data_IF_473815175808
#
_entry.id   IF_473815175808
#
_cell.length_a   1.000
_cell.length_b   1.000
_cell.length_c   1.000
_cell.angle_alpha   90.00
_cell.angle_beta   90.00
_cell.angle_gamma   90.00
#
_symmetry.space_group_name_H-M   'P 1'
#
loop_
_entity.id
_entity.type
_entity.pdbx_description
1 polymer ?
#
# COMPACT_ATOMS: atom_id res chain seq x y z
N UNK A 1 31.36 -28.56 21.95
CA UNK A 1 31.24 -29.16 20.25
C UNK A 1 32.34 -28.20 19.48
N UNK A 2 33.12 -29.30 18.57
CA UNK A 2 33.86 -28.82 17.31
C UNK A 2 32.85 -27.89 16.28
N UNK A 3 33.02 -26.72 15.93
CA UNK A 3 31.76 -26.65 15.07
C UNK A 3 32.16 -26.72 13.70
N UNK A 4 31.14 -27.00 12.65
CA UNK A 4 31.32 -27.95 11.48
C UNK A 4 31.95 -27.04 10.55
N UNK A 5 32.09 -27.13 9.24
CA UNK A 5 32.80 -26.65 8.33
C UNK A 5 31.52 -25.98 8.11
N UNK A 6 31.71 -24.88 7.45
CA UNK A 6 30.42 -23.45 6.89
C UNK A 6 30.05 -24.33 5.39
N UNK A 7 30.98 -24.76 4.79
CA UNK A 7 30.90 -25.42 3.64
C UNK A 7 30.00 -26.75 3.35
N UNK A 8 29.96 -27.41 4.83
CA UNK A 8 29.14 -28.45 4.98
C UNK A 8 28.10 -28.16 5.72
N UNK A 9 27.68 -26.88 6.44
CA UNK A 9 26.89 -26.25 6.95
C UNK A 9 25.56 -25.64 5.93
N UNK A 10 26.52 -25.30 4.81
CA UNK A 10 25.57 -24.79 3.53
C UNK A 10 25.39 -25.97 2.78
N UNK A 11 26.23 -27.09 2.83
CA UNK A 11 25.63 -28.02 1.42
C UNK A 11 26.58 -27.57 -0.01
N UNK A 12 27.49 -26.81 0.60
CA UNK A 12 28.25 -26.41 -1.32
C UNK A 12 29.28 -27.09 -1.07
N UNK A 13 30.08 -27.33 -1.83
CA UNK A 13 31.54 -27.30 -1.98
C UNK A 13 32.70 -26.28 -1.75
N UNK A 14 33.73 -26.71 -1.41
CA UNK A 14 34.89 -25.77 -1.22
C UNK A 14 35.22 -24.26 -2.16
N UNK A 15 34.99 -24.92 -3.57
CA UNK A 15 35.01 -24.00 -4.67
C UNK A 15 33.94 -23.17 -5.47
N UNK A 16 32.54 -23.56 -4.47
CA UNK A 16 31.42 -22.94 -4.56
C UNK A 16 31.26 -21.37 -4.79
N UNK A 17 30.85 -21.00 -6.25
CA UNK A 17 30.50 -19.25 -6.95
C UNK A 17 29.63 -18.67 -5.30
N UNK A 18 29.71 -17.50 -5.38
CA UNK A 18 29.21 -16.57 -4.53
C UNK A 18 27.50 -16.85 -4.55
N UNK A 19 27.42 -16.75 -5.71
CA UNK A 19 25.87 -17.26 -6.17
C UNK A 19 25.45 -18.60 -5.94
N UNK A 20 25.80 -19.41 -5.84
CA UNK A 20 25.85 -20.68 -5.27
C UNK A 20 25.75 -20.77 -3.69
N UNK A 21 27.01 -20.33 -3.18
CA UNK A 21 26.57 -19.78 -1.89
C UNK A 21 25.57 -19.12 -1.32
N UNK A 22 24.67 -18.53 -2.05
CA UNK A 22 23.62 -17.61 -1.68
C UNK A 22 22.55 -18.26 -2.09
N UNK A 23 22.26 -18.98 -3.14
CA UNK A 23 21.40 -20.00 -3.19
C UNK A 23 21.03 -21.17 -1.98
N UNK A 24 21.95 -21.89 -1.45
CA UNK A 24 22.05 -22.47 -0.50
C UNK A 24 21.65 -22.05 0.66
N UNK A 25 22.20 -20.75 1.32
CA UNK A 25 21.68 -19.81 2.05
C UNK A 25 20.29 -19.97 2.27
N UNK A 26 19.80 -18.92 0.70
CA UNK A 26 17.90 -18.97 0.87
C UNK A 26 17.47 -20.24 0.91
N UNK A 27 17.76 -21.32 0.53
CA UNK A 27 17.14 -22.35 0.66
C UNK A 27 17.23 -23.22 1.97
N UNK A 28 18.59 -23.31 2.55
CA UNK A 28 18.37 -23.61 3.98
C UNK A 28 17.27 -22.61 4.87
N UNK A 29 17.77 -21.28 4.46
CA UNK A 29 16.95 -20.52 5.48
C UNK A 29 15.61 -20.17 5.41
N UNK A 30 15.10 -20.63 4.35
CA UNK A 30 13.65 -21.24 3.56
C UNK A 30 12.89 -22.39 4.47
N UNK A 31 14.21 -23.49 4.79
CA UNK A 31 14.13 -24.86 5.37
C UNK A 31 13.69 -24.44 6.77
N UNK A 32 14.26 -23.86 7.64
CA UNK A 32 14.68 -23.63 9.19
C UNK A 32 13.93 -22.42 9.77
N UNK A 33 13.40 -21.89 9.23
CA UNK A 33 12.57 -20.28 9.11
C UNK A 33 11.80 -20.79 10.44
N UNK A 34 11.91 -19.67 11.51
CA UNK A 34 11.34 -19.65 12.90
C UNK A 34 9.88 -19.77 12.55
N UNK A 35 8.85 -19.43 11.15
CA UNK A 35 7.85 -19.57 11.18
C UNK A 35 7.10 -20.52 10.72
N UNK A 36 8.32 -21.14 10.25
CA UNK A 36 7.80 -22.87 9.44
C UNK A 36 8.14 -23.81 10.27
N UNK A 37 9.08 -23.47 11.41
CA UNK A 37 9.58 -24.49 12.85
C UNK A 37 9.04 -23.80 13.76
N UNK A 38 7.87 -23.20 14.38
CA UNK A 38 7.50 -22.55 15.69
C UNK A 38 8.16 -23.31 16.48
N UNK A 39 9.14 -23.17 17.38
CA UNK A 39 9.14 -23.53 18.69
C UNK A 39 10.32 -24.70 18.85
N UNK A 40 10.94 -25.19 17.37
CA UNK A 40 12.02 -26.48 16.84
C UNK A 40 13.48 -25.45 17.50
N UNK A 41 14.47 -26.17 18.44
CA UNK A 41 15.33 -25.51 18.88
C UNK A 41 16.24 -26.29 17.82
N UNK A 42 16.32 -27.10 17.43
CA UNK A 42 17.55 -27.66 16.84
C UNK A 42 17.15 -27.16 14.71
N UNK A 43 15.68 -27.06 14.60
CA UNK A 43 15.58 -25.68 13.13
C UNK A 43 16.62 -24.17 13.87
N UNK A 44 16.19 -23.78 15.19
CA UNK A 44 16.72 -22.45 15.34
C UNK A 44 17.97 -22.29 15.19
N UNK A 45 19.03 -23.31 16.00
CA UNK A 45 20.47 -23.36 16.05
C UNK A 45 20.86 -23.79 14.51
N UNK A 46 19.89 -24.63 13.36
CA UNK A 46 20.60 -24.76 12.40
C UNK A 46 20.52 -23.67 11.18
N UNK A 47 19.60 -22.76 11.69
CA UNK A 47 19.23 -21.33 11.18
C UNK A 47 20.71 -20.65 11.89
N UNK A 48 21.30 -20.36 12.32
CA UNK A 48 21.76 -19.69 13.17
C UNK A 48 23.18 -20.14 12.39
N UNK A 49 23.22 -21.33 12.22
CA UNK A 49 24.64 -21.83 11.65
C UNK A 49 25.24 -21.58 10.36
N UNK A 50 23.49 -21.51 9.74
CA UNK A 50 23.54 -21.26 8.67
C UNK A 50 23.82 -19.63 7.81
N UNK A 51 23.26 -18.95 8.72
CA UNK A 51 23.24 -17.29 8.58
C UNK A 51 25.12 -17.22 9.00
N UNK A 52 25.35 -18.14 9.97
CA UNK A 52 27.04 -17.60 10.36
C UNK A 52 28.13 -18.18 9.58
N UNK A 53 27.68 -19.38 8.45
CA UNK A 53 28.26 -19.81 7.34
C UNK A 53 28.18 -18.87 6.20
N UNK A 54 27.16 -18.03 5.95
CA UNK A 54 26.84 -17.05 4.80
C UNK A 54 27.71 -16.08 4.83
N UNK A 55 27.64 -15.78 6.80
CA UNK A 55 28.31 -14.15 6.79
C UNK A 55 29.84 -14.30 6.20
N UNK A 56 30.49 -15.42 6.69
CA UNK A 56 31.96 -15.49 6.24
C UNK A 56 31.95 -16.03 4.91
N UNK A 57 31.30 -16.99 4.41
CA UNK A 57 31.63 -17.37 2.60
C UNK A 57 31.26 -16.45 1.74
N UNK A 58 29.80 -15.69 2.10
CA UNK A 58 29.96 -14.52 1.05
C UNK A 58 31.01 -13.37 1.00
N UNK A 59 31.69 -13.16 1.23
CA UNK A 59 32.92 -12.01 1.79
C UNK A 59 34.01 -12.80 1.32
N UNK A 60 34.83 -12.49 0.31
CA UNK A 60 35.78 -12.71 -0.41
C UNK A 60 36.93 -12.40 0.36
N UNK A 61 37.21 -11.83 1.93
CA UNK A 61 38.37 -11.62 2.22
C UNK A 61 38.20 -12.23 3.72
N UNK A 62 37.08 -12.78 4.33
CA UNK A 62 36.50 -13.78 5.66
C UNK A 62 36.60 -14.68 4.97
N UNK A 63 36.48 -14.99 3.87
CA UNK A 63 36.21 -16.56 2.91
C UNK A 63 37.65 -17.28 2.80
N UNK A 64 38.98 -16.15 2.30
CA UNK A 64 40.14 -16.69 2.23
C UNK A 64 40.41 -16.95 3.78
N UNK A 65 40.46 -16.09 4.69
CA UNK A 65 41.19 -16.26 6.03
C UNK A 65 40.04 -17.36 6.83
N UNK A 66 38.81 -17.63 6.22
CA UNK A 66 38.83 -18.72 6.61
C UNK A 66 39.04 -20.08 5.75
N UNK A 67 39.44 -19.87 4.50
CA UNK A 67 40.31 -21.05 4.34
C UNK A 67 41.70 -21.48 4.51
N UNK A 68 41.94 -20.42 4.86
CA UNK A 68 43.22 -20.83 5.62
C UNK A 68 43.48 -21.06 7.01
N UNK A 69 42.93 -20.25 7.59
CA UNK A 69 42.91 -20.49 9.39
C UNK A 69 41.68 -21.32 9.85
N UNK A 70 41.02 -22.15 9.19
CA UNK A 70 39.80 -22.33 9.35
C UNK A 70 38.49 -21.43 10.54
N UNK A 71 38.13 -22.27 11.37
CA UNK A 71 37.39 -21.29 12.87
C UNK A 71 38.37 -20.56 13.63
N UNK A 72 39.73 -21.44 13.98
CA UNK A 72 40.90 -20.38 14.39
C UNK A 72 40.73 -18.84 14.08
N UNK A 73 40.80 -18.39 12.71
CA UNK A 73 41.30 -17.63 12.01
C UNK A 73 40.22 -16.39 12.41
N UNK A 74 38.77 -17.09 12.63
CA UNK A 74 37.71 -16.02 12.67
C UNK A 74 37.55 -15.85 13.91
N UNK A 75 38.08 -16.50 15.16
CA UNK A 75 38.42 -15.89 16.84
C UNK A 75 39.51 -14.96 16.79
N UNK A 76 40.65 -14.50 16.62
CA UNK A 76 41.90 -13.77 16.95
C UNK A 76 41.92 -12.32 16.37
N UNK A 77 41.05 -11.64 15.53
CA UNK A 77 41.54 -10.77 15.10
C UNK A 77 41.55 -9.11 15.98
N UNK A 78 42.27 -9.36 16.92
CA UNK A 78 42.44 -8.08 17.52
C UNK A 78 42.66 -7.19 16.49
N UNK A 79 42.28 -6.12 15.93
CA UNK A 79 42.75 -4.76 14.88
C UNK A 79 41.49 -4.20 14.38
N UNK A 80 40.61 -3.57 15.05
CA UNK A 80 40.10 -2.48 13.42
C UNK A 80 38.72 -3.19 12.60
N UNK A 81 37.70 -2.80 13.15
CA UNK A 81 36.20 -3.61 12.21
C UNK A 81 35.63 -4.67 12.09
N UNK A 82 34.75 -4.96 13.09
CA UNK A 82 34.02 -5.98 13.00
C UNK A 82 33.74 -6.57 14.49
N UNK A 83 32.81 -6.34 14.52
CA UNK A 83 32.51 -7.36 16.20
C UNK A 83 32.86 -8.28 16.38
N UNK A 84 33.42 -9.20 17.53
CA UNK A 84 33.32 -10.12 17.55
C UNK A 84 32.37 -11.04 17.81
N UNK A 85 32.47 -12.47 17.08
CA UNK A 85 31.64 -13.66 17.41
C UNK A 85 31.48 -14.43 18.54
N UNK A 86 31.95 -13.77 19.45
CA UNK A 86 31.86 -14.43 20.84
C UNK A 86 30.65 -14.40 21.72
N UNK A 87 29.58 -14.32 20.99
CA UNK A 87 28.12 -14.34 22.09
C UNK A 87 27.08 -14.16 21.29
N UNK A 88 26.47 -15.31 20.83
CA UNK A 88 25.43 -16.13 20.76
C UNK A 88 23.95 -14.67 19.70
N UNK A 89 24.55 -14.80 18.29
CA UNK A 89 23.30 -14.41 17.41
C UNK A 89 22.02 -13.87 17.51
N UNK A 90 21.80 -12.74 18.29
CA UNK A 90 20.37 -12.62 18.49
C UNK A 90 19.28 -13.29 17.01
N UNK A 91 18.16 -13.82 16.99
CA UNK A 91 17.39 -14.27 16.00
C UNK A 91 17.17 -12.48 14.90
N UNK A 92 17.02 -11.23 16.30
CA UNK A 92 17.01 -9.95 15.45
C UNK A 92 18.27 -9.19 15.01
N UNK A 93 19.60 -9.79 15.35
CA UNK A 93 20.16 -9.32 14.27
C UNK A 93 20.48 -9.80 13.44
N UNK A 94 20.27 -11.19 13.11
CA UNK A 94 20.13 -11.96 11.52
C UNK A 94 19.06 -11.17 11.11
N UNK A 95 18.01 -10.99 11.30
CA UNK A 95 17.18 -10.18 10.48
C UNK A 95 17.49 -8.58 9.96
N UNK A 96 18.26 -8.14 10.84
CA UNK A 96 18.91 -6.82 10.51
C UNK A 96 20.20 -6.62 9.98
N UNK A 97 20.83 -7.76 9.97
CA UNK A 97 22.02 -7.65 8.84
C UNK A 97 21.48 -8.47 7.35
N UNK A 98 20.84 -9.40 7.77
CA UNK A 98 20.30 -10.03 5.84
C UNK A 98 18.93 -9.49 5.62
N UNK A 99 18.18 -8.30 6.08
CA UNK A 99 16.88 -8.18 6.06
C UNK A 99 16.27 -7.91 4.48
N UNK A 100 17.71 -7.21 3.46
CA UNK A 100 17.71 -6.99 2.47
C UNK A 100 18.32 -8.70 1.17
N UNK A 101 18.19 -9.66 1.98
CA UNK A 101 18.43 -10.74 0.93
C UNK A 101 16.84 -11.39 1.30
N UNK A 102 16.14 -10.86 2.12
CA UNK A 102 14.98 -11.81 2.53
C UNK A 102 13.25 -10.46 1.66
N UNK A 103 14.10 -9.40 1.90
CA UNK A 103 12.98 -8.56 1.29
C UNK A 103 12.17 -8.44 -0.20
N UNK A 104 13.01 -9.45 -0.62
CA UNK A 104 12.95 -9.57 -2.19
C UNK A 104 11.57 -10.26 -3.09
N UNK A 105 11.13 -11.18 -1.79
CA UNK A 105 10.04 -11.84 -2.30
C UNK A 105 8.96 -12.11 -1.38
N UNK A 106 8.86 -11.74 -0.11
CA UNK A 106 8.21 -12.30 1.48
C UNK A 106 7.22 -10.90 1.62
N UNK A 107 6.05 -10.60 1.21
CA UNK A 107 5.15 -9.39 1.28
C UNK A 107 5.71 -8.45 2.62
N UNK A 108 5.36 -7.66 2.36
CA UNK A 108 4.53 -6.18 3.10
C UNK A 108 4.76 -6.62 5.07
N UNK A 109 5.45 -5.14 4.91
CA UNK A 109 5.36 -4.84 6.44
C UNK A 109 6.39 -4.60 7.70
N UNK A 110 7.39 -4.62 7.42
CA UNK A 110 8.75 -4.12 8.32
C UNK A 110 9.66 -3.11 7.51
N UNK A 111 9.16 -2.16 6.82
CA UNK A 111 9.97 -0.91 5.87
C UNK A 111 9.89 0.33 6.98
N UNK A 112 10.85 0.58 7.80
CA UNK A 112 11.82 1.56 8.23
C UNK A 112 12.38 1.47 9.14
N UNK A 113 14.14 1.01 9.30
CA UNK A 113 14.65 0.60 10.32
C UNK A 113 16.08 0.93 9.64
N UNK A 114 16.78 1.76 8.85
CA UNK A 114 17.98 1.15 8.63
C UNK A 114 18.58 2.42 7.45
N UNK A 115 18.79 3.39 7.04
CA UNK A 115 19.31 3.89 6.75
C UNK A 115 20.24 4.71 7.16
N UNK A 116 21.97 4.02 7.60
CA UNK A 116 23.14 4.66 7.91
C UNK A 116 23.06 5.67 6.99
N UNK A 117 23.07 7.21 7.30
CA UNK A 117 22.88 8.53 7.01
C UNK A 117 24.78 8.97 6.97
N UNK A 118 25.29 8.22 5.52
CA UNK A 118 26.70 9.00 5.32
C UNK A 118 26.35 10.19 5.31
N UNK A 119 27.22 11.42 6.14
CA UNK A 119 27.37 12.60 6.91
C UNK A 119 26.94 13.32 5.07
N UNK A 120 25.89 13.47 4.82
CA UNK A 120 24.83 14.61 3.91
C UNK A 120 23.99 15.67 4.54
N UNK A 121 24.35 16.80 4.12
CA UNK A 121 23.63 17.78 4.73
C UNK A 121 22.16 17.82 4.80
N UNK A 122 21.24 17.94 5.59
CA UNK A 122 19.93 17.45 5.86
C UNK A 122 18.89 18.31 5.25
N UNK A 123 18.61 17.87 4.12
CA UNK A 123 17.09 18.34 3.50
C UNK A 123 16.41 18.65 4.06
N UNK A 124 15.95 19.54 3.95
CA UNK A 124 14.43 20.15 4.90
C UNK A 124 13.63 19.84 4.10
N UNK A 125 12.69 18.65 4.22
CA UNK A 125 11.26 17.78 3.83
C UNK A 125 10.03 18.70 4.11
N UNK A 126 9.33 19.13 3.22
CA UNK A 126 7.92 19.99 3.82
C UNK A 126 6.95 18.44 4.17
N UNK A 127 5.92 18.68 4.79
CA UNK A 127 5.16 17.68 5.27
C UNK A 127 3.89 17.25 4.15
N UNK A 128 3.66 16.00 3.95
CA UNK A 128 2.67 15.45 2.92
C UNK A 128 1.50 15.86 3.21
N UNK A 129 0.47 15.93 2.29
CA UNK A 129 -1.18 16.61 2.43
C UNK A 129 -1.76 15.71 1.95
N UNK A 130 -2.90 15.03 3.04
CA UNK A 130 -4.21 14.66 2.40
C UNK A 130 -5.32 14.99 2.31
N UNK A 131 -5.95 14.83 1.11
CA UNK A 131 -6.89 15.58 0.30
C UNK A 131 -7.98 14.43 -0.07
N UNK A 132 -8.97 14.13 -0.06
CA UNK A 132 -10.41 13.55 -0.31
C UNK A 132 -10.91 13.83 -1.31
N UNK A 133 -11.03 12.51 -2.26
CA UNK A 133 -11.60 13.17 -3.75
C UNK A 133 -12.81 12.63 -4.14
N UNK A 134 -13.96 13.10 -3.88
CA UNK A 134 -15.41 12.23 -4.39
C UNK A 134 -15.52 12.20 -5.84
N UNK A 135 -15.84 10.90 -6.09
CA UNK A 135 -15.70 10.37 -7.41
C UNK A 135 -17.04 10.06 -7.94
N UNK A 136 -17.91 10.20 -8.76
CA UNK A 136 -19.07 9.29 -9.22
C UNK A 136 -18.40 7.53 -10.52
N UNK A 137 -19.71 7.27 -10.14
CA UNK A 137 -18.89 5.65 -11.35
C UNK A 137 -18.93 5.84 -12.03
N UNK A 138 -19.57 6.83 -12.54
CA UNK A 138 -19.02 7.10 -14.45
C UNK A 138 -17.62 7.63 -14.30
N UNK A 139 -17.04 8.77 -13.21
CA UNK A 139 -15.93 8.94 -13.39
C UNK A 139 -14.74 7.68 -13.09
N UNK A 140 -15.55 6.84 -12.49
CA UNK A 140 -14.35 5.58 -11.99
C UNK A 140 -14.43 4.62 -12.77
N UNK A 141 -15.27 4.88 -13.99
CA UNK A 141 -15.45 3.83 -15.02
C UNK A 141 -14.61 4.26 -16.10
N UNK A 142 -14.23 5.96 -16.57
CA UNK A 142 -14.07 6.22 -17.56
C UNK A 142 -12.47 6.71 -17.01
N UNK A 143 -12.50 6.99 -15.81
CA UNK A 143 -11.07 7.83 -15.31
C UNK A 143 -11.09 9.15 -15.83
N UNK A 144 -10.78 10.20 -14.70
CA UNK A 144 -10.77 11.60 -14.78
C UNK A 144 -9.28 11.92 -14.72
N UNK A 145 -9.65 13.23 -15.14
CA UNK A 145 -8.60 14.65 -14.39
C UNK A 145 -9.63 15.81 -13.70
N UNK A 146 -9.03 15.64 -12.42
CA UNK A 146 -9.27 16.94 -11.35
C UNK A 146 -8.49 17.64 -11.10
N UNK A 147 -8.89 19.00 -11.24
CA UNK A 147 -8.21 19.94 -11.17
C UNK A 147 -8.85 20.45 -9.23
N UNK A 148 -7.95 20.19 -8.89
CA UNK A 148 -8.34 20.66 -7.25
C UNK A 148 -7.67 21.71 -6.44
N UNK A 149 -7.75 23.19 -5.88
CA UNK A 149 -7.71 24.23 -5.47
C UNK A 149 -7.69 23.68 -3.96
N UNK A 150 -5.96 23.50 -3.20
CA UNK A 150 -5.44 23.39 -2.01
C UNK A 150 -5.20 24.35 -1.40
N UNK A 151 -5.23 25.04 0.34
CA UNK A 151 -4.20 25.44 1.00
C UNK A 151 -3.66 24.67 1.47
N UNK A 152 -2.12 25.49 1.31
CA UNK A 152 -0.99 24.71 1.50
C UNK A 152 0.04 25.81 1.80
N UNK A 153 0.97 25.25 2.52
CA UNK A 153 2.86 25.90 2.08
C UNK A 153 3.43 26.02 0.77
N UNK A 154 3.34 26.83 0.05
CA UNK A 154 4.06 27.41 -0.69
C UNK A 154 5.51 27.60 -0.63
N UNK A 155 6.24 28.02 -1.65
CA UNK A 155 7.31 28.65 -1.55
C UNK A 155 7.28 30.51 -1.69
N UNK A 156 7.84 31.18 -0.63
CA UNK A 156 7.78 32.46 -0.50
C UNK A 156 7.61 33.40 -1.94
N UNK A 157 7.29 33.66 -3.02
CA UNK A 157 7.42 33.90 -4.16
C UNK A 157 8.35 35.98 -4.09
N UNK A 158 8.05 36.44 -2.83
CA UNK A 158 9.36 37.67 -2.55
C UNK A 158 10.78 36.95 -2.76
N UNK A 159 11.06 35.86 -1.96
CA UNK A 159 12.60 34.99 -1.94
C UNK A 159 12.75 33.62 -2.65
N UNK A 160 12.09 33.72 -3.55
CA UNK A 160 12.23 32.47 -4.31
C UNK A 160 11.96 31.14 -3.56
N UNK A 161 11.66 30.95 -2.23
CA UNK A 161 12.04 29.98 -1.25
C UNK A 161 12.97 29.93 -0.46
N UNK A 162 14.11 30.74 -0.56
CA UNK A 162 15.22 30.92 0.37
C UNK A 162 15.35 30.78 1.49
N UNK A 163 14.10 32.24 2.02
CA UNK A 163 14.77 32.89 3.29
C UNK A 163 15.01 34.01 3.66
N UNK A 164 15.75 34.38 2.64
CA UNK A 164 17.03 35.12 2.53
C UNK A 164 16.02 36.70 1.61
N UNK A 165 16.55 37.77 2.46
CA UNK A 165 16.34 39.26 1.61
C UNK A 165 16.89 38.90 -0.02
N UNK A 166 17.84 38.33 -0.24
CA UNK A 166 18.88 38.40 -1.46
C UNK A 166 19.53 37.46 -1.07
N UNK A 167 20.68 36.93 -2.33
CA UNK A 167 21.57 35.87 -2.53
C UNK A 167 22.47 36.02 -1.19
N UNK A 168 23.14 37.36 -1.02
CA UNK A 168 24.05 37.70 -0.30
C UNK A 168 23.81 37.80 1.25
N UNK A 169 22.61 37.36 1.56
CA UNK A 169 22.31 37.46 3.12
C UNK A 169 22.37 35.94 3.76
N UNK A 170 23.34 34.97 2.81
CA UNK A 170 23.54 34.42 4.01
C UNK A 170 25.36 34.24 4.03
N UNK A 171 24.96 34.01 5.45
CA UNK A 171 26.98 33.54 6.18
C UNK A 171 27.02 31.75 6.11
N UNK A 172 28.62 31.63 6.32
CA UNK A 172 28.62 30.52 7.01
C UNK A 172 28.18 29.97 8.25
N UNK A 173 28.05 29.06 8.32
CA UNK A 173 26.91 28.74 10.26
C UNK A 173 29.11 29.12 10.84
N UNK A 174 28.59 29.51 11.78
CA UNK A 174 30.35 29.52 12.47
C UNK A 174 30.08 28.69 13.75
N UNK A 175 29.43 28.31 13.66
CA UNK A 175 29.16 26.79 14.98
C UNK A 175 29.91 25.37 14.07
N UNK A 176 29.39 25.38 13.06
CA UNK A 176 30.00 24.34 12.18
C UNK A 176 30.63 24.22 11.00
N UNK A 177 30.71 25.56 10.93
CA UNK A 177 32.11 26.33 9.75
C UNK A 177 31.85 25.72 8.08
N UNK A 178 30.05 25.64 8.30
CA UNK A 178 29.61 24.92 6.71
C UNK A 178 29.07 23.37 7.00
N UNK A 179 29.79 22.42 7.66
CA UNK A 179 29.76 21.38 7.97
C UNK A 179 28.22 20.69 7.81
N UNK A 180 27.28 21.54 8.85
CA UNK A 180 26.15 21.35 8.78
C UNK A 180 25.79 20.15 10.21
N UNK A 181 26.75 19.99 10.72
CA UNK A 181 26.92 18.70 12.00
C UNK A 181 28.14 19.10 12.69
N UNK A 182 27.63 18.82 13.87
CA UNK A 182 28.88 19.35 15.32
C UNK A 182 29.30 17.52 15.75
N UNK A 183 30.76 17.79 15.90
CA UNK A 183 31.10 15.97 16.60
C UNK A 183 30.86 16.27 18.48
N UNK A 184 30.21 15.83 18.53
CA UNK A 184 30.12 15.30 20.37
C UNK A 184 30.49 13.88 20.81
N UNK A 185 31.66 14.19 21.88
CA UNK A 185 32.71 13.10 22.14
C UNK A 185 31.44 12.50 23.47
N UNK A 186 30.76 11.18 23.40
CA UNK A 186 29.62 10.63 23.98
C UNK A 186 30.60 9.50 24.55
N UNK A 187 30.71 9.72 26.08
CA UNK A 187 31.13 9.18 27.60
C UNK A 187 29.98 8.04 27.05
N UNK A 188 30.46 6.63 26.71
CA UNK A 188 29.40 5.58 26.82
C UNK A 188 30.46 4.25 27.57
N UNK A 189 29.57 3.31 28.08
CA UNK A 189 29.52 1.99 28.71
C UNK A 189 31.21 1.58 28.11
N UNK A 190 31.26 1.61 27.01
CA UNK A 190 32.35 1.17 26.10
C UNK A 190 33.53 1.77 25.66
N UNK A 191 33.89 3.53 26.62
CA UNK A 191 34.45 4.25 26.35
C UNK A 191 34.25 5.57 25.21
N UNK A 192 34.71 6.42 25.20
CA UNK A 192 34.28 7.84 24.43
C UNK A 192 34.31 7.42 22.97
N UNK A 193 32.99 7.42 22.54
CA UNK A 193 33.10 7.72 21.09
C UNK A 193 32.32 8.90 20.74
N UNK A 194 32.79 9.27 19.42
CA UNK A 194 32.41 10.82 18.58
C UNK A 194 30.89 9.99 18.19
N UNK A 195 30.32 11.38 17.88
CA UNK A 195 28.65 11.03 17.21
C UNK A 195 28.76 12.34 16.79
N UNK A 196 28.16 12.60 15.63
CA UNK A 196 27.54 13.01 14.71
C UNK A 196 26.15 13.50 15.08
N UNK A 197 26.16 15.25 15.64
CA UNK A 197 24.80 15.97 15.84
C UNK A 197 24.65 16.97 14.57
N UNK A 198 23.33 16.95 14.04
CA UNK A 198 23.01 18.34 13.36
C UNK A 198 23.59 19.05 14.05
N UNK A 199 24.33 20.08 13.62
CA UNK A 199 24.13 21.40 14.25
C UNK A 199 22.84 22.48 14.51
N UNK A 200 23.13 22.91 15.87
CA UNK A 200 21.65 23.57 16.66
C UNK A 200 21.61 25.16 15.96
N UNK A 201 22.56 25.53 15.50
CA UNK A 201 22.28 26.76 15.07
C UNK A 201 22.27 26.86 13.53
N UNK A 202 22.28 26.06 12.91
CA UNK A 202 21.92 26.51 11.08
C UNK A 202 20.89 25.11 11.15
N UNK A 203 20.15 24.28 11.91
CA UNK A 203 19.65 23.08 11.78
C UNK A 203 19.95 21.97 10.38
N UNK A 204 21.53 21.80 10.34
CA UNK A 204 22.07 21.23 9.05
C UNK A 204 22.09 21.34 8.03
N UNK A 205 21.90 22.71 8.03
CA UNK A 205 22.00 23.67 6.49
C UNK A 205 23.33 23.91 6.10
N UNK A 206 24.12 24.43 7.28
CA UNK A 206 25.72 24.89 7.13
C UNK A 206 25.67 26.08 7.02
N UNK A 207 24.44 26.78 6.43
CA UNK A 207 24.60 28.00 6.31
C UNK A 207 23.60 29.23 7.67
N UNK A 208 23.81 30.58 7.78
CA UNK A 208 22.73 31.58 8.37
C UNK A 208 22.65 32.12 7.65
N UNK A 209 20.94 32.59 7.73
CA UNK A 209 20.64 33.75 7.17
C UNK A 209 20.50 35.00 8.07
N UNK A 210 21.36 36.02 7.63
CA UNK A 210 21.75 37.08 8.35
C UNK A 210 20.96 38.64 7.77
N UNK A 211 20.05 38.25 6.63
CA UNK A 211 19.17 39.26 6.55
C UNK A 211 18.13 38.29 6.16
N UNK A 212 16.82 38.53 7.04
CA UNK A 212 15.88 37.28 7.12
C UNK A 212 14.74 38.42 5.91
N UNK A 213 13.93 37.66 4.76
CA UNK A 213 13.03 38.07 3.69
C UNK A 213 11.59 38.60 4.54
N UNK A 214 11.51 39.77 4.43
CA UNK A 214 10.91 40.50 5.39
C UNK A 214 8.89 39.53 5.06
N UNK A 215 8.69 38.90 4.05
CA UNK A 215 7.35 38.43 3.75
C UNK A 215 7.16 37.25 4.52
N UNK A 216 7.83 36.10 4.58
CA UNK A 216 8.15 34.90 4.94
C UNK A 216 8.93 34.76 6.64
N UNK A 217 9.97 35.95 6.76
CA UNK A 217 10.51 35.69 8.11
C UNK A 217 11.59 35.02 8.18
N UNK A 218 12.37 34.50 7.40
CA UNK A 218 13.20 33.42 7.21
C UNK A 218 12.68 32.21 6.82
N UNK A 219 11.22 31.67 7.27
CA UNK A 219 11.05 30.86 7.10
C UNK A 219 11.34 29.83 5.26
N UNK A 220 11.17 30.99 3.89
CA UNK A 220 10.97 31.03 3.01
C UNK A 220 9.60 30.07 2.52
N UNK A 221 8.97 30.19 3.24
CA UNK A 221 7.78 29.75 3.29
C UNK A 221 6.42 30.23 3.18
N UNK A 222 4.85 30.39 2.88
CA UNK A 222 4.17 31.32 2.99
C UNK A 222 2.95 30.26 2.95
N UNK A 223 1.93 30.58 3.41
CA UNK A 223 0.70 29.69 3.64
C UNK A 223 -0.13 30.52 1.65
N UNK A 224 -0.05 29.65 1.19
CA UNK A 224 -0.71 29.87 -0.05
C UNK A 224 -1.76 28.77 -0.56
N UNK A 225 -2.28 28.83 -1.83
CA UNK A 225 -2.87 28.45 -2.31
C UNK A 225 -2.79 27.50 -3.39
N UNK A 226 -2.56 26.17 -4.20
CA UNK A 226 -2.41 26.19 -5.36
C UNK A 226 -3.61 24.76 -6.34
N UNK A 227 -3.27 25.22 -7.23
CA UNK A 227 -4.06 24.51 -8.18
C UNK A 227 -3.54 23.01 -8.78
N UNK A 228 -3.62 21.93 -8.10
CA UNK A 228 -3.38 20.74 -8.90
C UNK A 228 -4.27 19.78 -9.56
N UNK A 229 -3.63 19.59 -10.71
CA UNK A 229 -4.48 18.56 -11.30
C UNK A 229 -3.74 17.39 -11.49
N UNK A 230 -4.70 16.28 -10.93
CA UNK A 230 -4.76 15.24 -10.80
C UNK A 230 -5.10 13.97 -11.60
N UNK A 231 -4.71 13.43 -11.98
CA UNK A 231 -5.11 12.39 -13.33
C UNK A 231 -5.34 10.95 -11.98
N UNK A 232 -6.49 10.75 -12.48
CA UNK A 232 -6.82 9.36 -11.88
C UNK A 232 -7.51 7.99 -13.02
N UNK A 233 -6.75 7.48 -12.36
CA UNK A 233 -6.98 5.88 -13.68
C UNK A 233 -8.55 5.50 -13.64
N UNK A 234 -8.91 4.74 -14.56
CA UNK A 234 -10.18 4.47 -14.50
C UNK A 234 -10.12 2.70 -13.27
N UNK A 235 -11.27 2.35 -12.61
CA UNK A 235 -11.06 1.53 -12.23
C UNK A 235 -10.83 1.09 -10.36
N UNK A 236 -10.25 2.46 -10.22
CA UNK A 236 -9.85 2.57 -8.95
C UNK A 236 -11.17 2.65 -7.55
N UNK A 237 -10.75 2.12 -6.61
CA UNK A 237 -11.61 1.64 -5.53
C UNK A 237 -12.06 2.85 -4.18
N UNK A 238 -12.63 2.84 -3.38
CA UNK A 238 -12.91 3.52 -1.93
C UNK A 238 -11.74 3.11 -1.19
N UNK A 239 -11.72 4.41 -0.64
CA UNK A 239 -10.37 4.36 0.51
C UNK A 239 -8.90 4.07 -0.14
N UNK A 240 -8.58 3.79 -1.56
CA UNK A 240 -7.40 3.98 -2.21
C UNK A 240 -6.94 5.01 -2.48
N UNK A 241 -5.71 5.32 -2.06
CA UNK A 241 -4.48 6.51 -2.29
C UNK A 241 -3.65 6.49 -3.14
N UNK A 242 -3.53 7.95 -4.25
CA UNK A 242 -2.74 8.42 -5.21
C UNK A 242 -1.79 9.82 -4.39
N UNK A 243 -0.70 9.11 -5.23
CA UNK A 243 0.40 10.17 -4.60
C UNK A 243 1.00 10.84 -5.55
N UNK A 244 0.89 12.14 -5.35
CA UNK A 244 1.29 12.89 -5.99
C UNK A 244 2.53 13.92 -6.01
N UNK A 245 3.66 13.62 -6.89
CA UNK A 245 5.03 13.74 -6.10
C UNK A 245 4.92 15.18 -5.97
N UNK A 246 5.87 15.95 -4.73
CA UNK A 246 6.33 17.35 -4.31
C UNK A 246 5.15 18.04 -4.73
N UNK A 247 3.78 17.48 -4.44
CA UNK A 247 2.64 18.37 -4.54
C UNK A 247 2.14 18.65 -2.94
N UNK A 248 3.09 18.22 -2.14
CA UNK A 248 2.90 18.51 -0.93
C UNK A 248 2.67 19.76 -0.52
N UNK A 249 3.46 19.85 1.08
CA UNK A 249 3.44 21.32 1.60
C UNK A 249 5.06 21.78 1.14
N UNK A 250 5.22 23.26 0.77
CA UNK A 250 6.53 23.38 0.15
C UNK A 250 7.37 23.00 1.92
N UNK A 251 9.18 22.92 1.22
CA UNK A 251 9.80 22.50 2.60
C UNK A 251 10.31 23.98 2.79
N UNK A 252 11.00 24.06 3.77
CA UNK A 252 11.56 25.43 4.43
C UNK A 252 12.82 25.65 3.52
N UNK A 253 13.15 26.83 3.62
CA UNK A 253 14.39 26.98 2.73
C UNK A 253 15.03 26.13 0.96
N UNK A 254 13.89 26.12 0.37
CA UNK A 254 14.19 25.55 -0.61
C UNK A 254 14.83 24.21 -0.69
N UNK A 255 14.07 23.39 0.64
CA UNK A 255 14.03 22.03 0.33
C UNK A 255 13.43 21.13 -0.72
N UNK A 256 12.75 19.72 -0.45
CA UNK A 256 12.30 19.22 -0.86
C UNK A 256 10.84 18.98 -0.43
N UNK A 257 9.84 19.33 -1.28
CA UNK A 257 8.47 19.49 -1.20
C UNK A 257 8.01 17.91 -0.76
N UNK A 258 6.57 18.26 0.33
CA UNK A 258 6.27 16.92 0.29
C UNK A 258 5.17 16.37 -0.82
N UNK A 259 4.81 15.27 -0.46
CA UNK A 259 3.69 14.45 -1.28
C UNK A 259 2.40 14.85 -1.48
N UNK A 260 1.39 14.93 -2.21
CA UNK A 260 -0.18 15.08 -1.84
C UNK A 260 -0.45 13.52 -1.83
N UNK A 261 -0.94 12.86 -1.22
CA UNK A 261 -2.17 12.09 -0.94
C UNK A 261 -3.34 12.23 -1.31
N UNK A 262 -3.94 11.66 -2.23
CA UNK A 262 -5.09 11.81 -2.24
C UNK A 262 -6.18 10.42 -2.35
N UNK A 263 -6.82 10.68 -1.14
CA UNK A 263 -7.97 9.40 -0.84
C UNK A 263 -9.05 9.62 -1.32
N UNK A 264 -9.37 8.27 -2.61
CA UNK A 264 -10.39 8.46 -3.10
C UNK A 264 -11.51 8.25 -2.22
N UNK A 265 -12.69 8.87 -2.12
CA UNK A 265 -14.17 8.88 -1.70
C UNK A 265 -14.93 7.95 -3.43
N UNK A 266 -16.18 7.08 -2.87
CA UNK A 266 -17.05 6.97 -3.55
C UNK A 266 -18.26 7.65 -3.81
N UNK A 267 -18.62 8.53 -4.69
CA UNK A 267 -20.41 9.23 -4.35
C UNK A 267 -20.95 8.02 -4.16
N UNK A 268 -22.12 7.94 -3.19
CA UNK A 268 -23.35 6.86 -3.30
C UNK A 268 -24.26 6.92 -4.41
N UNK A 269 -24.21 6.18 -5.16
CA UNK A 269 -26.06 6.03 -5.97
C UNK A 269 -26.56 5.11 -5.62
N UNK A 270 -27.96 5.96 -5.91
CA UNK A 270 -29.22 5.68 -5.24
C UNK A 270 -29.77 4.18 -6.23
N UNK A 271 -28.79 4.04 -7.43
CA UNK A 271 -29.72 2.80 -8.28
C UNK A 271 -28.71 1.60 -8.76
N UNK A 272 -26.82 1.75 -8.08
CA UNK A 272 -26.29 1.43 -8.23
C UNK A 272 -25.04 0.96 -7.19
N UNK A 273 -25.23 -0.04 -6.65
CA UNK A 273 -24.33 -0.56 -5.36
C UNK A 273 -23.20 -0.92 -6.05
N UNK A 274 -21.61 -0.92 -5.77
CA UNK A 274 -20.61 -1.63 -6.10
C UNK A 274 -20.13 -2.63 -5.14
N UNK A 275 -20.20 -3.60 -5.99
CA UNK A 275 -19.12 -5.16 -4.96
C UNK A 275 -17.91 -5.55 -6.48
N UNK A 276 -17.14 -5.06 -5.80
CA UNK A 276 -15.40 -5.40 -6.74
C UNK A 276 -15.62 -4.50 -7.86
N UNK A 277 -15.55 -5.09 -8.46
CA UNK A 277 -15.52 -4.64 -10.89
C UNK A 277 -17.17 -4.76 -10.58
N UNK A 278 -18.09 -5.37 -10.05
CA UNK A 278 -19.39 -5.65 -10.14
C UNK A 278 -20.48 -4.23 -10.09
N UNK A 279 -21.51 -3.95 -10.03
CA UNK A 279 -22.09 -3.71 -9.82
C UNK A 279 -23.69 -3.80 -9.53
N UNK A 280 -24.05 -3.88 -8.66
CA UNK A 280 -25.65 -4.02 -8.19
C UNK A 280 -26.46 -3.25 -8.14
N UNK A 281 -28.07 -3.92 -9.11
CA UNK A 281 -29.23 -2.89 -9.07
C UNK A 281 -30.20 -3.89 -8.16
N UNK A 282 -31.22 -3.14 -7.60
CA UNK A 282 -32.03 -3.73 -7.18
C UNK A 282 -33.57 -3.64 -8.31
N UNK A 283 -33.77 -4.16 -9.01
CA UNK A 283 -35.03 -4.56 -10.36
C UNK A 283 -36.04 -4.20 -9.71
N UNK A 284 -36.70 -2.89 -9.42
CA UNK A 284 -37.97 -3.82 -9.12
C UNK A 284 -39.34 -3.12 -10.62
N UNK A 285 -39.71 -4.80 -10.72
CA UNK A 285 -40.92 -4.89 -11.70
C UNK A 285 -42.06 -5.47 -10.97
N UNK A 286 -43.49 -4.89 -11.69
CA UNK A 286 -44.64 -5.14 -11.65
C UNK A 286 -44.52 -6.63 -11.11
N UNK A 287 -45.54 -6.95 -10.64
CA UNK A 287 -45.92 -8.16 -10.66
C UNK A 287 -46.85 -9.23 -12.13
N UNK A 288 -47.08 -8.30 -12.57
CA UNK A 288 -47.75 -8.44 -14.09
C UNK A 288 -46.81 -9.02 -14.80
N UNK A 289 -45.62 -8.01 -15.00
CA UNK A 289 -44.49 -8.45 -15.93
C UNK A 289 -43.14 -9.28 -15.54
N UNK A 290 -43.72 -9.85 -14.03
CA UNK A 290 -43.21 -11.12 -13.50
C UNK A 290 -44.12 -11.92 -14.05
N UNK A 291 -45.26 -12.15 -14.08
CA UNK A 291 -45.95 -13.80 -14.47
C UNK A 291 -46.10 -13.15 -16.32
N UNK A 292 -46.28 -12.45 -17.35
CA UNK A 292 -46.33 -12.35 -18.09
C UNK A 292 -45.35 -12.23 -18.98
N UNK A 293 -44.19 -11.32 -18.39
CA UNK A 293 -43.32 -11.08 -19.17
C UNK A 293 -43.01 -9.88 -19.52
N UNK A 294 -42.24 -9.40 -20.37
CA UNK A 294 -42.17 -7.94 -20.90
C UNK A 294 -40.39 -7.51 -21.03
N UNK A 295 -40.66 -6.21 -21.20
CA UNK A 295 -39.38 -5.67 -21.21
C UNK A 295 -39.38 -4.61 -20.36
N UNK A 296 -37.80 -4.43 -19.60
CA UNK A 296 -37.73 -3.39 -18.42
C UNK A 296 -36.65 -2.35 -18.77
N UNK A 297 -36.04 -1.58 -18.13
CA UNK A 297 -35.08 -0.88 -18.26
C UNK A 297 -33.66 -1.01 -17.37
N UNK A 298 -32.91 -0.87 -17.29
CA UNK A 298 -32.05 -0.88 -15.84
C UNK A 298 -31.00 -0.19 -16.13
N UNK A 299 -30.68 0.91 -15.48
CA UNK A 299 -29.42 1.53 -15.03
C UNK A 299 -28.46 0.92 -15.54
N UNK A 300 -27.43 1.62 -16.14
CA UNK A 300 -26.27 1.69 -16.17
C UNK A 300 -25.21 2.54 -15.76
N UNK A 301 -23.88 2.64 -16.10
CA UNK A 301 -23.33 3.56 -15.62
C UNK A 301 -23.01 4.89 -16.45
N UNK A 302 -23.50 4.80 -17.57
CA UNK A 302 -23.66 5.58 -18.77
C UNK A 302 -25.12 5.95 -19.34
N UNK A 303 -25.78 5.01 -19.53
CA UNK A 303 -27.06 5.12 -20.05
C UNK A 303 -28.37 4.15 -19.54
N UNK A 304 -29.16 3.39 -20.06
CA UNK A 304 -30.20 3.03 -19.56
C UNK A 304 -30.14 1.26 -20.47
N UNK A 305 -30.44 0.30 -20.18
CA UNK A 305 -30.25 -1.10 -20.91
C UNK A 305 -31.63 -1.71 -20.55
N UNK A 306 -32.32 -1.86 -21.95
CA UNK A 306 -33.48 -2.83 -21.84
C UNK A 306 -33.02 -4.24 -21.88
N UNK A 307 -33.72 -4.50 -21.21
CA UNK A 307 -33.89 -6.09 -20.65
C UNK A 307 -34.81 -7.05 -20.69
N UNK A 308 -34.96 -8.49 -21.57
CA UNK A 308 -36.06 -9.00 -21.61
C UNK A 308 -36.05 -10.18 -20.23
N UNK A 309 -37.82 -9.59 -19.61
CA UNK A 309 -37.97 -10.16 -18.34
C UNK A 309 -38.99 -11.99 -18.97
N UNK A 310 -38.39 -13.35 -18.65
CA UNK A 310 -39.37 -13.94 -19.24
C UNK A 310 -41.06 -14.02 -18.17
N UNK A 311 -41.79 -14.81 -18.89
CA UNK A 311 -42.79 -15.26 -18.12
C UNK A 311 -42.72 -16.22 -16.66
N UNK A 312 -43.03 -15.85 -16.13
CA UNK A 312 -42.80 -16.66 -14.23
C UNK A 312 -41.55 -16.47 -13.67
N UNK A 313 -41.07 -15.24 -14.05
CA UNK A 313 -39.61 -14.53 -13.53
C UNK A 313 -40.39 -14.66 -11.69
N UNK A 314 -39.42 -15.54 -11.12
CA UNK A 314 -39.47 -15.20 -9.36
C UNK A 314 -38.68 -13.87 -9.01
N UNK A 315 -39.37 -13.29 -7.89
CA UNK A 315 -38.62 -12.66 -7.29
C UNK A 315 -37.21 -13.28 -6.49
N UNK A 316 -35.97 -12.28 -6.41
CA UNK A 316 -34.53 -12.92 -5.77
C UNK A 316 -33.94 -13.63 -7.58
N UNK A 317 -34.35 -13.34 -8.51
CA UNK A 317 -33.63 -13.82 -9.43
C UNK A 317 -32.64 -12.96 -10.00
N UNK A 318 -31.23 -13.24 -10.22
CA UNK A 318 -30.48 -12.44 -10.89
C UNK A 318 -30.16 -12.39 -12.29
N UNK A 319 -30.41 -10.96 -12.74
CA UNK A 319 -30.22 -11.00 -14.13
C UNK A 319 -28.50 -10.34 -14.34
N UNK A 320 -27.68 -10.91 -15.22
CA UNK A 320 -26.44 -10.15 -15.55
C UNK A 320 -26.52 -9.73 -16.89
N UNK A 321 -26.12 -8.38 -16.49
CA UNK A 321 -25.76 -7.37 -17.75
C UNK A 321 -23.82 -8.07 -18.02
N UNK A 322 -23.62 -8.39 -18.98
CA UNK A 322 -22.06 -8.24 -19.18
C UNK A 322 -21.43 -7.60 -19.53
N UNK A 323 -20.06 -6.86 -18.87
CA UNK A 323 -19.34 -5.95 -19.09
C UNK A 323 -19.60 -5.09 -19.01
N UNK A 324 -20.70 -4.35 -18.59
CA UNK A 324 -21.41 -3.03 -18.07
C UNK A 324 -21.11 -2.66 -16.60
N UNK A 325 -20.45 -3.28 -15.33
CA UNK A 325 -20.01 -3.26 -14.35
C UNK A 325 -18.39 -2.23 -14.66
N UNK A 326 -17.60 -1.84 -13.65
CA UNK A 326 -16.67 -1.25 -13.48
C UNK A 326 -15.18 -1.72 -14.37
N UNK A 327 -14.50 -1.11 -14.69
CA UNK A 327 -13.09 -1.59 -15.05
C UNK A 327 -12.39 -2.13 -14.46
N UNK A 328 -11.45 -3.23 -14.03
CA UNK A 328 -11.15 -3.59 -13.34
C UNK A 328 -9.36 -2.54 -12.74
N UNK A 329 -8.67 -1.86 -12.26
CA UNK A 329 -7.70 -1.27 -11.51
C UNK A 329 -6.48 -1.73 -12.28
N UNK A 330 -5.70 -1.58 -13.55
CA UNK A 330 -4.56 -2.11 -14.19
C UNK A 330 -5.15 -3.82 -14.94
N UNK A 331 -6.23 -4.14 -14.75
CA UNK A 331 -6.41 -5.55 -15.68
C UNK A 331 -7.33 -4.49 -16.78
N UNK A 332 -7.42 -5.51 -17.82
CA UNK A 332 -8.05 -5.81 -18.94
C UNK A 332 -9.79 -5.74 -19.10
N UNK A 333 -9.72 -6.96 -17.64
CA UNK A 333 -11.11 -7.31 -17.52
C UNK A 333 -12.69 -6.10 -16.79
N UNK A 334 -13.79 -6.01 -17.41
CA UNK A 334 -14.50 -5.26 -16.82
C UNK A 334 -15.53 -6.06 -16.35
N UNK A 335 -16.04 -5.59 -14.83
CA UNK A 335 -17.23 -6.27 -14.39
C UNK A 335 -18.46 -6.46 -14.97
N UNK A 336 -19.57 -6.79 -14.41
CA UNK A 336 -21.32 -7.11 -14.89
C UNK A 336 -22.11 -6.17 -14.03
N UNK A 337 -23.01 -6.33 -14.54
CA UNK A 337 -24.53 -5.42 -13.61
C UNK A 337 -24.89 -6.75 -13.35
N UNK A 338 -25.22 -6.61 -11.98
CA UNK A 338 -25.88 -7.73 -11.61
C UNK A 338 -27.86 -6.95 -11.40
N UNK A 339 -28.85 -7.09 -11.89
CA UNK A 339 -29.90 -6.82 -11.32
C UNK A 339 -30.75 -8.14 -11.14
N UNK A 340 -30.95 -7.87 -9.78
CA UNK A 340 -31.89 -8.67 -8.46
C UNK A 340 -32.97 -8.20 -8.75
N UNK A 341 -34.29 -8.76 -8.94
CA UNK A 341 -35.61 -8.80 -9.98
C UNK A 341 -35.96 -8.79 -8.18
N UNK A 342 -36.93 -7.62 -7.64
CA UNK A 342 -38.05 -7.33 -6.97
C UNK A 342 -39.59 -7.11 -7.05
N UNK A 343 -39.99 -8.00 -7.27
CA UNK A 343 -41.34 -7.84 -7.48
C UNK A 343 -42.29 -7.04 -6.44
N UNK A 344 -43.06 -6.20 -7.10
CA UNK A 344 -43.81 -4.84 -6.15
C UNK A 344 -45.17 -5.64 -6.57
N UNK A 345 -45.45 -5.88 -5.64
CA UNK A 345 -46.90 -5.97 -5.09
C UNK A 345 -48.09 -5.00 -4.66
N UNK A 346 -48.98 -4.24 -5.35
CA UNK A 346 -49.88 -2.80 -5.38
C UNK A 346 -50.16 -3.26 -4.06
N UNK A 347 -50.42 -1.83 -2.89
CA UNK A 347 -50.87 -2.04 -1.94
C UNK A 347 -52.34 -1.11 -1.52
N UNK A 348 -52.36 -0.79 -3.02
CA UNK A 348 -53.66 -0.27 -3.17
C UNK A 348 -54.49 -0.56 -4.63
N UNK A 349 -55.68 -1.04 -4.29
CA UNK A 349 -56.46 -1.59 -5.36
C UNK A 349 -57.74 -1.10 -5.18
N UNK A 350 -58.33 -0.79 -6.65
CA UNK A 350 -59.72 -0.32 -7.21
C UNK A 350 -60.43 -1.67 -6.96
N UNK A 351 -61.73 -1.32 -7.11
CA UNK A 351 -62.59 -2.43 -6.96
C UNK A 351 -62.88 -3.47 -8.02
N UNK A 352 -62.18 -2.72 -9.16
CA UNK A 352 -62.12 -3.69 -10.57
C UNK A 352 -61.17 -4.96 -10.09
N UNK A 353 -60.02 -4.46 -9.92
CA UNK A 353 -58.28 -5.19 -9.78
C UNK A 353 -58.82 -5.62 -8.59
N UNK A 354 -59.53 -5.76 -7.56
CA UNK A 354 -59.87 -6.56 -6.46
C UNK A 354 -60.76 -7.76 -7.33
N UNK A 355 -61.61 -7.76 -7.79
CA UNK A 355 -62.70 -8.67 -8.27
C UNK A 355 -62.06 -9.38 -9.34
N UNK A 356 -61.24 -8.87 -10.46
CA UNK A 356 -60.07 -9.98 -11.28
C UNK A 356 -59.04 -10.67 -10.63
N UNK A 357 -58.59 -10.24 -9.53
CA UNK A 357 -57.75 -11.10 -8.58
C UNK A 357 -58.25 -11.82 -7.77
N UNK A 358 -59.38 -11.84 -7.48
CA UNK A 358 -60.66 -12.92 -6.60
C UNK A 358 -60.71 -13.84 -7.55
N UNK A 359 -61.09 -13.49 -9.00
CA UNK A 359 -60.96 -14.65 -10.31
C UNK A 359 -60.14 -15.09 -10.35
N UNK A 360 -58.77 -14.74 -10.61
CA UNK A 360 -57.38 -15.12 -10.43
C UNK A 360 -57.12 -16.05 -9.41
N UNK A 361 -57.57 -16.14 -8.19
CA UNK A 361 -57.18 -16.65 -7.24
C UNK A 361 -57.60 -18.33 -7.27
N UNK A 362 -59.12 -17.99 -7.63
CA UNK A 362 -59.94 -19.47 -7.83
C UNK A 362 -59.42 -20.20 -8.90
N UNK A 363 -58.50 -20.14 -9.80
CA UNK A 363 -57.48 -20.83 -10.89
C UNK A 363 -56.54 -21.49 -10.20
N UNK A 364 -56.50 -22.74 -11.23
CA UNK A 364 -55.96 -23.79 -10.32
C UNK A 364 -54.20 -23.88 -9.78
N UNK A 365 -53.73 -22.94 -10.79
CA UNK A 365 -52.00 -21.99 -10.94
C UNK A 365 -51.92 -21.41 -10.17
N UNK A 366 -52.90 -20.44 -9.51
CA UNK A 366 -52.85 -19.49 -8.33
C UNK A 366 -52.97 -20.34 -6.86
N UNK A 367 -53.80 -21.33 -7.00
CA UNK A 367 -53.97 -22.34 -5.76
C UNK A 367 -53.04 -23.04 -4.67
N UNK A 368 -52.13 -23.14 -6.23
CA UNK A 368 -51.09 -24.51 -5.10
C UNK A 368 -49.58 -23.46 -5.50
N UNK A 369 -48.93 -23.11 -3.82
CA UNK A 369 -47.45 -22.31 -4.14
C UNK A 369 -46.64 -23.76 -4.02
N UNK A 370 -46.72 -23.91 -5.57
CA UNK A 370 -45.40 -24.92 -5.88
C UNK A 370 -44.49 -24.44 -6.24
N UNK A 371 -42.97 -24.36 -5.68
CA UNK A 371 -41.91 -24.06 -5.85
C UNK A 371 -41.50 -24.50 -7.16
N UNK A 372 -40.78 -23.89 -8.26
CA UNK A 372 -40.37 -24.87 -9.57
C UNK A 372 -39.74 -25.78 -9.42
N UNK A 373 -39.43 -27.00 -9.88
CA UNK A 373 -38.35 -27.85 -9.73
C UNK A 373 -37.13 -27.35 -10.09
N UNK A 374 -35.80 -27.19 -9.64
CA UNK A 374 -34.80 -26.75 -9.67
C UNK A 374 -34.20 -25.24 -9.23
N UNK A 375 -34.73 -24.63 -8.68
CA UNK A 375 -34.98 -23.53 -8.10
C UNK A 375 -34.02 -23.66 -6.71
N UNK A 376 -33.36 -23.28 -6.33
CA UNK A 376 -32.15 -23.73 -4.94
C UNK A 376 -32.90 -22.74 -3.93
N UNK A 377 -33.29 -22.91 -2.59
CA UNK A 377 -33.99 -22.12 -1.52
C UNK A 377 -33.28 -21.14 -1.45
N UNK A 378 -33.94 -20.08 -0.88
CA UNK A 378 -33.34 -18.65 -0.63
C UNK A 378 -32.45 -18.67 0.23
N UNK A 379 -32.34 -19.69 1.51
CA UNK A 379 -31.07 -19.38 1.90
C UNK A 379 -29.79 -19.83 1.81
N UNK A 380 -29.81 -21.24 0.23
CA UNK A 380 -28.84 -21.55 -0.21
C UNK A 380 -28.44 -20.65 -1.56
N UNK A 381 -29.31 -19.50 -1.91
CA UNK A 381 -28.59 -18.01 -2.26
C UNK A 381 -28.78 -17.31 -1.81
N UNK A 382 -28.67 -16.82 -0.85
CA UNK A 382 -28.55 -16.06 0.23
C UNK A 382 -26.93 -16.44 0.62
N UNK A 383 -26.77 -17.58 0.99
CA UNK A 383 -25.04 -18.39 1.10
C UNK A 383 -24.25 -18.03 -0.04
N UNK A 384 -24.90 -18.59 -1.01
CA UNK A 384 -23.69 -18.35 -2.45
C UNK A 384 -23.79 -17.00 -2.91
N UNK A 385 -24.52 -15.71 -2.43
CA UNK A 385 -23.95 -14.21 -2.38
C UNK A 385 -23.50 -13.59 -1.08
N UNK A 386 -23.29 -14.10 -0.38
CA UNK A 386 -22.42 -13.81 0.74
C UNK A 386 -21.48 -14.65 1.56
N UNK A 387 -20.77 -15.76 1.00
CA UNK A 387 -20.10 -16.79 1.09
C UNK A 387 -18.73 -16.93 0.19
#
# INVERSE_FOLDING_TARGET
MAKRDYYEVLGVEKNASADDIKKAYRKAAVKYHPDKNPGDKEAEEKFKEAAEAYDVLSNADKRARYDQFGHAGMEGGAGGYGGGFSGGFSMEDIFRNFGDIFGGHFGGGFGGFGGGSRGGRTVNRGSDLRVKVRLSLKEIAEGCTKKIKIAKQVACDECGGSGAKDSNSFSTCPNCNGAGYTIETVNSFFGRAQTQRVCPTCGGEGKVITSPCSKCRGEGVVRGEEVVEIRIPAGVAEGMQLSVSGKGNAARRGGINGDLLVVIEEEKNSELVRDGSDLLHNLKIPVTTAILGGEVEVPTIDSKARIKIAAGTQAGKVLRLKGKGLPELNGYGRGDILAIVDVIIPTKLTSEEKKLLEKLADQPNFKKAETPRGEQNIFDRMRNFFG
#
